data_IF_960729055741
#
_entry.id   IF_960729055741
#
_cell.length_a   1.000
_cell.length_b   1.000
_cell.length_c   1.000
_cell.angle_alpha   90.00
_cell.angle_beta   90.00
_cell.angle_gamma   90.00
#
_symmetry.space_group_name_H-M   'P 1'
#
loop_
_entity.id
_entity.type
_entity.pdbx_description
1 polymer ?
#
# COMPACT_ATOMS: atom_id res chain seq x y z
N UNK A 1 63.95 -2.81 22.82
CA UNK A 1 63.45 -3.53 24.03
C UNK A 1 62.51 -2.23 24.34
N UNK A 2 62.76 -0.96 23.99
CA UNK A 2 61.36 0.02 24.28
C UNK A 2 60.60 0.11 23.50
N UNK A 3 61.02 0.13 21.69
CA UNK A 3 60.22 0.18 20.66
C UNK A 3 58.73 -1.68 20.43
N UNK A 4 59.56 -2.67 21.33
CA UNK A 4 58.59 -3.61 21.38
C UNK A 4 57.35 -3.15 22.59
N UNK A 5 57.99 -2.59 23.96
CA UNK A 5 57.00 -2.15 24.37
C UNK A 5 55.66 -1.53 23.81
N UNK A 6 56.11 -0.66 22.98
CA UNK A 6 55.14 0.07 22.58
C UNK A 6 53.99 -0.43 21.47
N UNK A 7 54.83 -1.46 20.64
CA UNK A 7 54.26 -2.04 19.72
C UNK A 7 52.76 -2.76 20.21
N UNK A 8 53.53 -3.40 21.45
CA UNK A 8 52.92 -4.34 22.33
C UNK A 8 51.45 -3.42 23.10
N UNK A 9 51.88 -2.40 23.62
CA UNK A 9 50.51 -1.45 24.28
C UNK A 9 50.03 -0.77 23.47
N UNK A 10 50.20 -0.58 22.21
CA UNK A 10 49.18 -0.65 21.10
C UNK A 10 48.26 -1.47 20.53
N UNK A 11 49.06 -3.06 20.91
CA UNK A 11 48.08 -4.39 20.07
C UNK A 11 46.78 -4.73 20.91
N UNK A 12 47.28 -4.24 22.54
CA UNK A 12 46.40 -4.25 23.77
C UNK A 12 45.38 -3.17 23.27
N UNK A 13 45.80 -1.94 23.20
CA UNK A 13 44.36 -0.94 23.22
C UNK A 13 43.63 -1.53 22.04
N UNK A 14 43.79 -1.94 20.68
CA UNK A 14 43.07 -2.42 20.05
C UNK A 14 42.21 -3.19 20.11
N UNK A 15 42.01 -4.48 21.52
CA UNK A 15 41.48 -5.62 21.69
C UNK A 15 40.10 -4.91 22.31
N UNK A 16 40.28 -3.75 22.46
CA UNK A 16 38.91 -2.71 23.84
C UNK A 16 37.55 -2.30 22.82
N UNK A 17 37.75 -2.86 21.34
CA UNK A 17 36.90 -2.22 20.21
C UNK A 17 35.32 -2.37 19.89
N UNK A 18 35.04 -3.27 20.54
CA UNK A 18 33.93 -3.95 20.92
C UNK A 18 32.99 -2.78 21.87
N UNK A 19 32.52 -2.32 21.38
CA UNK A 19 31.33 -1.22 21.46
C UNK A 19 30.02 -2.17 21.88
N UNK A 20 29.35 -2.46 22.79
CA UNK A 20 27.77 -2.56 22.40
C UNK A 20 27.28 -1.98 22.17
N UNK A 21 26.52 -1.85 20.79
CA UNK A 21 25.47 -0.72 20.66
C UNK A 21 24.31 -1.45 20.56
N UNK A 22 23.84 -0.91 22.14
CA UNK A 22 22.64 -1.38 22.22
C UNK A 22 21.83 0.33 22.24
N UNK A 23 21.05 -0.32 20.74
CA UNK A 23 20.44 1.06 20.27
C UNK A 23 19.12 1.09 20.33
N UNK A 24 18.67 1.81 21.45
CA UNK A 24 17.31 2.36 21.65
C UNK A 24 16.47 2.73 20.57
N UNK A 25 15.21 2.04 20.39
CA UNK A 25 14.64 2.53 19.47
C UNK A 25 13.34 3.84 19.42
N UNK A 26 13.74 5.15 19.22
CA UNK A 26 12.86 6.35 19.97
C UNK A 26 11.96 6.64 19.25
N UNK A 27 11.93 6.06 17.82
CA UNK A 27 10.98 6.77 16.58
C UNK A 27 10.12 5.13 15.85
N UNK A 28 10.09 4.48 16.53
CA UNK A 28 9.42 3.19 15.93
C UNK A 28 9.85 2.08 17.41
N UNK A 29 8.60 1.41 17.84
CA UNK A 29 8.44 -0.06 18.53
C UNK A 29 9.40 -1.01 18.24
N UNK A 30 10.32 -1.77 18.71
CA UNK A 30 11.28 -2.57 18.34
C UNK A 30 9.76 -4.16 17.82
N UNK A 31 10.13 -4.76 17.13
CA UNK A 31 9.14 -5.73 17.40
C UNK A 31 8.94 -6.93 17.67
N UNK A 32 9.63 -7.07 19.17
CA UNK A 32 10.05 -7.56 19.93
C UNK A 32 9.12 -7.24 21.30
N UNK A 33 8.82 -6.05 21.45
CA UNK A 33 7.99 -5.60 22.38
C UNK A 33 6.08 -4.77 21.80
N UNK A 34 6.49 -5.20 20.64
CA UNK A 34 5.08 -4.63 20.29
C UNK A 34 3.54 -5.98 20.12
N UNK A 35 2.88 -5.55 21.20
CA UNK A 35 1.64 -6.68 21.35
C UNK A 35 0.67 -6.00 20.56
N UNK A 36 0.78 -6.89 19.44
CA UNK A 36 -0.36 -6.10 18.03
C UNK A 36 -1.19 -6.16 18.72
N UNK A 37 -2.34 -4.98 18.43
CA UNK A 37 -3.22 -4.77 18.55
C UNK A 37 -3.46 -5.52 16.91
N UNK A 38 -4.24 -6.63 16.57
CA UNK A 38 -4.96 -6.87 15.34
C UNK A 38 -5.70 -5.94 14.49
N UNK A 39 -5.78 -4.84 14.91
CA UNK A 39 -6.95 -3.49 14.14
C UNK A 39 -5.65 -2.64 13.54
N UNK A 40 -5.03 -2.42 14.32
CA UNK A 40 -3.60 -1.75 14.23
C UNK A 40 -2.96 -2.59 13.24
N UNK A 41 -2.61 -3.64 13.42
CA UNK A 41 -1.65 -3.70 12.06
C UNK A 41 -2.57 -4.14 10.70
N UNK A 42 -3.71 -3.73 10.81
CA UNK A 42 -4.20 -3.53 9.45
C UNK A 42 -4.28 -2.14 9.34
N UNK A 43 -4.02 -1.16 9.80
CA UNK A 43 -3.48 0.38 9.48
C UNK A 43 -3.05 0.51 8.23
N UNK A 44 -1.88 -0.28 7.63
CA UNK A 44 -1.13 0.18 6.41
C UNK A 44 -1.88 -0.31 5.08
N UNK A 45 -3.25 -1.14 5.37
CA UNK A 45 -4.57 -1.69 4.23
C UNK A 45 -5.37 -0.28 4.11
N UNK A 46 -5.70 0.42 5.47
CA UNK A 46 -6.45 2.09 5.24
C UNK A 46 -5.66 2.82 4.61
N UNK A 47 -4.38 2.60 4.81
CA UNK A 47 -3.51 3.91 4.65
C UNK A 47 -3.61 4.50 3.01
N UNK A 48 -3.87 3.56 2.10
CA UNK A 48 -4.14 4.44 0.94
C UNK A 48 -5.30 5.34 0.88
N UNK A 49 -6.27 4.81 1.37
CA UNK A 49 -7.60 5.74 1.40
C UNK A 49 -7.47 6.87 1.77
N UNK A 50 -6.57 7.65 2.22
CA UNK A 50 -6.88 8.75 3.40
C UNK A 50 -6.50 9.71 2.14
N UNK A 51 -6.37 9.91 0.68
CA UNK A 51 -6.45 10.42 -0.51
C UNK A 51 -7.43 10.13 -1.63
N UNK A 52 -8.00 9.26 -0.78
CA UNK A 52 -9.04 8.97 -1.90
C UNK A 52 -10.10 10.49 -2.56
N UNK A 53 -10.14 11.26 -1.12
CA UNK A 53 -11.03 12.26 -1.95
C UNK A 53 -9.98 13.44 -1.52
N UNK A 54 -9.44 13.86 -2.28
CA UNK A 54 -8.29 14.47 -2.51
C UNK A 54 -7.22 14.40 -3.65
N UNK A 55 -6.12 15.26 -3.55
CA UNK A 55 -4.99 15.01 -4.92
C UNK A 55 -4.76 14.43 -5.92
N UNK A 56 -6.12 14.63 -6.61
CA UNK A 56 -5.90 13.54 -8.13
C UNK A 56 -6.28 12.10 -7.53
N UNK A 57 -7.31 12.07 -6.58
CA UNK A 57 -7.76 10.86 -6.44
C UNK A 57 -9.06 10.37 -6.85
N UNK A 58 -9.55 9.33 -6.47
CA UNK A 58 -10.73 8.73 -6.48
C UNK A 58 -11.84 9.77 -6.97
N UNK A 59 -12.37 10.46 -6.04
CA UNK A 59 -13.70 11.35 -5.88
C UNK A 59 -13.39 12.32 -7.03
N UNK A 60 -12.22 12.91 -6.72
CA UNK A 60 -11.89 13.90 -7.79
C UNK A 60 -12.17 13.41 -9.32
N UNK A 61 -11.12 12.26 -9.65
CA UNK A 61 -11.50 11.67 -11.42
C UNK A 61 -12.69 11.63 -11.71
N UNK A 62 -13.76 10.57 -10.39
CA UNK A 62 -14.97 10.36 -10.68
C UNK A 62 -15.73 11.62 -11.37
N UNK A 63 -15.63 12.43 -10.35
CA UNK A 63 -16.49 13.56 -10.36
C UNK A 63 -16.40 15.08 -11.29
N UNK A 64 -15.20 15.39 -11.82
CA UNK A 64 -14.53 16.20 -12.92
C UNK A 64 -15.23 15.70 -14.11
N UNK A 65 -14.62 14.07 -14.60
CA UNK A 65 -15.17 13.56 -15.61
C UNK A 65 -16.88 13.71 -15.63
N UNK A 66 -17.89 14.11 -14.47
CA UNK A 66 -19.02 13.93 -14.93
C UNK A 66 -19.84 15.09 -15.26
N UNK A 67 -20.98 15.74 -14.80
CA UNK A 67 -21.69 16.81 -15.26
C UNK A 67 -21.90 17.29 -13.64
N UNK A 68 -21.70 16.90 -12.26
CA UNK A 68 -22.16 16.93 -11.31
C UNK A 68 -20.93 18.96 -10.37
N UNK A 69 -19.97 18.56 -10.73
CA UNK A 69 -18.74 19.15 -10.90
C UNK A 69 -18.03 19.70 -11.90
N UNK A 70 -17.31 20.72 -11.65
CA UNK A 70 -15.91 21.84 -12.34
C UNK A 70 -15.24 21.84 -11.90
N UNK A 71 -14.31 21.76 -12.29
CA UNK A 71 -12.83 22.38 -11.30
C UNK A 71 -12.01 23.77 -12.54
N UNK A 72 -12.67 24.81 -12.34
CA UNK A 72 -12.95 26.17 -13.69
C UNK A 72 -11.12 26.53 -12.99
N UNK A 73 -10.67 27.28 -14.18
CA UNK A 73 -9.67 28.07 -13.70
C UNK A 73 -9.89 29.64 -13.45
N UNK A 74 -8.79 29.70 -12.28
CA UNK A 74 -9.72 31.11 -11.50
C UNK A 74 -8.38 31.54 -11.65
N UNK A 75 -8.05 32.65 -12.65
CA UNK A 75 -6.97 33.81 -12.76
C UNK A 75 -5.75 32.84 -12.70
N UNK A 76 -4.60 32.52 -11.72
CA UNK A 76 -3.33 31.90 -11.75
C UNK A 76 -3.35 30.58 -10.91
N UNK A 77 -5.14 30.27 -10.26
CA UNK A 77 -5.12 29.50 -9.41
C UNK A 77 -6.12 27.88 -10.31
N UNK A 78 -5.78 27.13 -10.31
CA UNK A 78 -7.08 26.08 -10.78
C UNK A 78 -6.25 25.43 -12.33
N UNK A 79 -5.28 25.96 -12.73
CA UNK A 79 -5.02 25.79 -14.18
C UNK A 79 -4.15 24.39 -14.06
N UNK A 80 -3.21 23.83 -13.26
CA UNK A 80 -2.70 23.06 -12.87
C UNK A 80 -2.36 22.20 -14.09
N UNK A 81 -1.86 22.96 -14.76
CA UNK A 81 -1.16 22.31 -16.37
C UNK A 81 -2.29 21.97 -17.59
N UNK A 82 -3.62 22.79 -17.11
CA UNK A 82 -5.09 22.14 -17.72
C UNK A 82 -5.75 20.50 -17.29
N UNK A 83 -5.06 19.91 -16.23
CA UNK A 83 -5.02 18.41 -15.53
C UNK A 83 -6.83 18.12 -15.58
N UNK A 84 -7.69 19.50 -14.79
CA UNK A 84 -8.83 19.56 -14.70
C UNK A 84 -9.56 19.29 -15.81
N UNK A 85 -8.62 20.11 -17.04
CA UNK A 85 -9.69 20.55 -18.28
C UNK A 85 -9.72 19.06 -18.98
N UNK A 86 -8.66 18.28 -19.02
CA UNK A 86 -8.26 17.09 -19.68
C UNK A 86 -8.96 15.96 -19.03
N UNK A 87 -9.28 15.79 -18.04
CA UNK A 87 -10.71 14.97 -17.08
C UNK A 87 -11.70 15.32 -17.68
N UNK A 88 -12.20 16.83 -17.54
CA UNK A 88 -13.44 17.17 -17.71
C UNK A 88 -13.93 16.93 -18.92
N UNK A 89 -12.64 17.42 -20.04
CA UNK A 89 -13.00 17.13 -21.55
C UNK A 89 -13.03 15.40 -22.24
N UNK A 90 -12.43 14.33 -21.04
CA UNK A 90 -12.59 13.22 -21.54
C UNK A 90 -11.09 12.89 -22.51
N UNK A 91 -10.09 14.02 -22.43
CA UNK A 91 -8.48 13.85 -23.20
C UNK A 91 -7.85 13.26 -22.31
N UNK A 92 -7.78 12.63 -21.04
CA UNK A 92 -6.79 11.69 -20.42
C UNK A 92 -6.02 10.81 -21.17
N UNK A 93 -4.47 10.56 -20.59
CA UNK A 93 -3.92 10.07 -21.12
C UNK A 93 -3.80 8.71 -20.31
N UNK A 94 -2.75 7.56 -20.23
CA UNK A 94 -2.03 7.01 -19.23
C UNK A 94 -0.60 8.07 -18.63
N UNK A 95 -0.60 9.26 -18.92
CA UNK A 95 0.49 9.90 -18.38
C UNK A 95 -0.33 11.25 -17.32
N UNK A 96 -1.59 11.00 -17.24
CA UNK A 96 -2.48 11.98 -16.56
C UNK A 96 -2.33 11.51 -15.00
N UNK A 97 -2.10 12.56 -14.32
CA UNK A 97 -1.37 12.49 -12.99
C UNK A 97 -2.41 11.42 -11.97
N UNK A 98 -3.98 11.99 -11.98
CA UNK A 98 -5.15 11.34 -11.38
C UNK A 98 -5.25 9.56 -11.66
N UNK A 99 -5.30 9.12 -13.04
CA UNK A 99 -4.63 7.87 -14.05
C UNK A 99 -3.75 7.03 -13.06
N UNK A 100 -2.52 7.34 -13.28
CA UNK A 100 -1.37 6.96 -12.59
C UNK A 100 -1.72 6.97 -11.04
N UNK A 101 -1.99 8.13 -10.30
CA UNK A 101 -1.96 8.15 -8.79
C UNK A 101 -3.42 7.03 -8.14
N UNK A 102 -4.43 7.41 -8.84
CA UNK A 102 -5.17 5.74 -8.59
C UNK A 102 -5.26 4.76 -8.76
N UNK A 103 -4.35 4.26 -9.94
CA UNK A 103 -3.93 3.06 -10.07
C UNK A 103 -3.03 2.40 -9.44
N UNK A 104 -1.67 3.43 -8.85
CA UNK A 104 -0.54 2.94 -7.51
C UNK A 104 -1.38 3.24 -6.03
N UNK A 105 -2.37 3.83 -5.89
CA UNK A 105 -2.63 3.73 -4.76
C UNK A 105 -3.90 2.62 -4.60
N UNK A 106 -4.73 2.12 -5.39
CA UNK A 106 -5.49 0.83 -5.43
C UNK A 106 -4.89 -0.62 -5.05
N UNK A 107 -3.71 -0.86 -5.90
CA UNK A 107 -2.39 -1.81 -5.97
C UNK A 107 -1.99 -1.63 -4.66
N UNK A 108 -1.39 -0.60 -4.48
CA UNK A 108 -0.69 -0.66 -2.80
C UNK A 108 -1.58 -0.89 -1.95
N UNK A 109 -3.00 -0.69 -2.01
CA UNK A 109 -4.23 -1.29 -0.83
C UNK A 109 -4.02 -2.74 -0.93
N UNK A 110 -3.60 -3.18 -2.32
CA UNK A 110 -4.28 -4.92 -2.67
C UNK A 110 -3.13 -5.31 -1.91
N UNK A 111 -1.85 -4.68 -2.59
CA UNK A 111 -0.43 -5.59 -1.63
C UNK A 111 -0.21 -5.34 0.27
N UNK A 112 -0.63 -4.33 0.77
CA UNK A 112 -0.58 -4.40 1.98
C UNK A 112 -1.69 -5.12 2.42
N UNK A 113 -2.88 -5.39 1.80
CA UNK A 113 -3.94 -6.74 2.24
C UNK A 113 -3.53 -7.53 2.17
N UNK A 114 -2.49 -8.10 0.95
CA UNK A 114 -1.95 -9.54 0.61
C UNK A 114 -0.89 -9.94 1.84
N UNK A 115 0.12 -8.82 1.54
CA UNK A 115 0.86 -8.61 3.08
C UNK A 115 0.46 -9.48 3.97
N UNK A 116 -0.73 -8.60 4.84
CA UNK A 116 -1.21 -8.40 5.67
C UNK A 116 -1.83 -9.73 6.42
N UNK A 117 -3.03 -10.40 5.11
CA UNK A 117 -3.52 -12.06 4.65
C UNK A 117 -2.66 -12.72 5.00
N UNK A 118 -1.24 -13.09 3.98
CA UNK A 118 0.05 -14.25 4.32
C UNK A 118 0.16 -14.02 6.20
N UNK A 119 0.55 -12.92 6.54
CA UNK A 119 1.33 -12.65 7.85
C UNK A 119 0.12 -13.11 8.76
N UNK A 120 -0.93 -13.21 8.71
CA UNK A 120 -2.19 -13.76 9.70
C UNK A 120 -2.13 -14.91 9.61
N UNK A 121 -1.91 -15.76 8.22
CA UNK A 121 -2.39 -16.91 7.58
C UNK A 121 -1.16 -18.01 8.82
N UNK A 122 -0.29 -17.07 8.56
CA UNK A 122 1.07 -17.60 9.58
C UNK A 122 0.74 -18.47 10.95
N UNK A 123 -0.02 -17.18 11.65
CA UNK A 123 -0.20 -17.31 13.35
C UNK A 123 -0.93 -18.80 13.71
N UNK A 124 -2.31 -19.10 12.35
CA UNK A 124 -3.07 -20.51 12.47
C UNK A 124 -4.67 -19.95 12.31
N UNK A 125 -5.15 -21.32 12.62
CA UNK A 125 -6.85 -21.18 12.58
C UNK A 125 -7.78 -20.29 13.75
N UNK A 126 -7.01 -19.62 14.85
CA UNK A 126 -7.80 -18.84 15.56
C UNK A 126 -8.69 -18.14 15.45
N UNK A 127 -10.38 -18.19 15.90
CA UNK A 127 -11.14 -17.37 15.72
C UNK A 127 -10.64 -15.96 15.18
N UNK A 128 -9.84 -15.29 16.06
CA UNK A 128 -9.35 -13.40 15.70
C UNK A 128 -8.45 -13.75 14.97
N UNK A 129 -7.69 -14.75 14.44
CA UNK A 129 -6.94 -14.58 13.47
C UNK A 129 -8.09 -15.02 12.27
N UNK A 130 -8.87 -15.83 12.00
CA UNK A 130 -9.83 -16.02 11.15
C UNK A 130 -10.89 -14.30 10.55
N UNK A 131 -10.99 -13.65 11.94
CA UNK A 131 -11.56 -12.39 11.64
C UNK A 131 -10.43 -11.54 11.13
N UNK A 132 -9.44 -11.53 11.68
CA UNK A 132 -8.74 -10.28 11.13
C UNK A 132 -8.34 -10.81 9.54
N UNK A 133 -8.05 -11.69 8.84
CA UNK A 133 -8.10 -12.51 7.65
C UNK A 133 -9.21 -11.89 6.60
N UNK A 134 -10.45 -12.08 7.15
CA UNK A 134 -11.74 -11.77 6.75
C UNK A 134 -12.31 -10.17 6.23
N UNK A 135 -11.54 -9.60 7.62
CA UNK A 135 -11.47 -7.73 7.36
C UNK A 135 -10.62 -7.59 5.97
N UNK A 136 -9.32 -8.30 6.21
CA UNK A 136 -8.32 -7.84 5.63
C UNK A 136 -8.63 -8.27 3.85
N UNK A 137 -9.48 -9.50 3.18
CA UNK A 137 -10.16 -10.21 2.50
C UNK A 137 -10.69 -8.81 1.89
N UNK A 138 -12.24 -8.74 2.46
CA UNK A 138 -13.29 -7.45 2.39
C UNK A 138 -12.35 -6.08 1.89
N UNK A 139 -11.18 -5.39 2.18
CA UNK A 139 -10.75 -4.58 2.11
C UNK A 139 -9.92 -4.69 0.40
N UNK A 140 -9.16 -5.43 0.47
CA UNK A 140 -9.01 -6.34 -0.50
C UNK A 140 -9.40 -6.40 -1.52
N UNK A 141 -10.80 -6.58 -1.60
CA UNK A 141 -12.10 -7.05 -2.47
C UNK A 141 -12.66 -5.68 -3.22
N UNK A 142 -12.60 -4.80 -2.18
CA UNK A 142 -12.56 -3.62 -2.27
C UNK A 142 -11.81 -2.44 -3.30
N UNK A 143 -10.54 -2.66 -2.92
CA UNK A 143 -9.16 -2.19 -3.75
C UNK A 143 -9.62 -2.72 -5.17
N UNK A 144 -9.67 -3.94 -5.81
CA UNK A 144 -9.93 -4.85 -6.79
C UNK A 144 -11.35 -4.27 -7.21
N UNK A 145 -12.39 -3.85 -6.80
CA UNK A 145 -13.82 -3.38 -7.30
C UNK A 145 -13.43 -1.94 -8.02
N UNK A 146 -12.70 -1.23 -7.43
CA UNK A 146 -12.50 0.05 -7.54
C UNK A 146 -11.28 0.42 -9.09
N UNK A 147 -10.37 -0.48 -8.87
CA UNK A 147 -9.65 -0.92 -9.82
C UNK A 147 -10.29 -1.39 -11.56
N UNK A 148 -11.47 -2.13 -11.12
CA UNK A 148 -12.15 -2.83 -12.10
C UNK A 148 -13.36 -1.85 -13.24
N UNK A 149 -13.86 -1.25 -11.77
CA UNK A 149 -14.37 -0.19 -12.44
C UNK A 149 -14.24 0.91 -13.17
N UNK A 150 -12.68 1.71 -12.94
CA UNK A 150 -11.96 2.46 -13.62
C UNK A 150 -10.86 2.24 -14.78
N UNK A 151 -10.74 1.18 -14.52
CA UNK A 151 -9.62 0.35 -15.51
C UNK A 151 -10.09 -0.94 -16.40
N UNK A 152 -11.29 -1.58 -16.06
CA UNK A 152 -12.00 -2.90 -16.34
C UNK A 152 -10.95 -4.03 -16.16
N UNK A 153 -10.14 -4.44 -17.22
CA UNK A 153 -9.31 -5.98 -17.28
C UNK A 153 -8.05 -5.28 -16.55
N UNK A 154 -7.45 -6.10 -15.18
CA UNK A 154 -6.07 -5.72 -14.71
C UNK A 154 -5.81 -6.70 -14.10
N UNK A 155 -4.34 -6.60 -13.79
CA UNK A 155 -3.93 -7.92 -12.78
C UNK A 155 -4.30 -8.84 -11.89
N UNK A 156 -4.72 -9.65 -11.41
CA UNK A 156 -5.33 -10.04 -10.15
C UNK A 156 -4.24 -11.05 -9.75
N UNK A 157 -3.72 -10.26 -8.30
CA UNK A 157 -2.77 -11.22 -7.42
C UNK A 157 -3.01 -11.02 -6.03
N UNK A 158 -3.18 -12.30 -5.61
CA UNK A 158 -3.92 -12.44 -3.88
C UNK A 158 -2.60 -13.20 -3.56
N UNK A 159 -1.19 -13.05 -3.59
CA UNK A 159 0.25 -13.10 -3.03
C UNK A 159 0.80 -11.96 -3.02
N UNK A 160 1.63 -11.74 -2.16
CA UNK A 160 2.46 -10.98 -1.63
C UNK A 160 3.94 -11.71 -1.66
N UNK A 161 4.16 -12.80 -0.87
CA UNK A 161 5.45 -13.54 -1.38
C UNK A 161 5.32 -14.51 -2.77
N UNK A 162 6.37 -14.16 -3.24
CA UNK A 162 6.61 -14.96 -4.83
C UNK A 162 5.32 -14.51 -5.79
N UNK A 163 4.92 -13.39 -5.42
CA UNK A 163 3.64 -12.69 -6.52
C UNK A 163 4.94 -12.51 -7.93
N UNK A 164 3.80 -12.32 -9.15
CA UNK A 164 4.33 -12.64 -10.75
C UNK A 164 5.19 -10.92 -10.44
N UNK A 165 6.47 -11.00 -10.73
CA UNK A 165 6.84 -9.98 -11.15
C UNK A 165 6.28 -9.13 -12.54
N UNK A 166 5.50 -9.72 -12.97
CA UNK A 166 4.73 -9.14 -14.54
C UNK A 166 3.60 -9.74 -14.74
N UNK A 167 2.68 -9.54 -13.42
CA UNK A 167 1.20 -10.23 -13.79
C UNK A 167 0.51 -9.96 -15.22
N UNK A 168 -0.35 -11.20 -15.29
CA UNK A 168 -1.02 -10.54 -16.23
C UNK A 168 -2.05 -10.47 -16.73
N UNK A 169 -3.17 -9.43 -17.46
CA UNK A 169 -4.06 -9.16 -17.40
C UNK A 169 -5.36 -10.45 -17.27
N UNK A 170 -5.93 -10.03 -16.26
CA UNK A 170 -7.54 -10.49 -15.63
C UNK A 170 -8.85 -9.64 -16.32
N UNK A 171 -10.08 -10.49 -16.87
CA UNK A 171 -11.49 -9.79 -17.48
C UNK A 171 -11.90 -9.46 -15.96
N UNK A 172 -12.16 -8.49 -16.32
CA UNK A 172 -13.19 -7.66 -14.67
C UNK A 172 -14.36 -9.31 -14.90
N UNK A 173 -14.76 -9.54 -15.71
CA UNK A 173 -15.64 -10.20 -14.88
C UNK A 173 -15.77 -11.45 -13.95
N UNK A 174 -13.87 -11.86 -14.17
CA UNK A 174 -13.75 -12.96 -13.42
C UNK A 174 -13.14 -12.58 -11.93
N UNK A 175 -12.21 -11.11 -12.13
CA UNK A 175 -12.08 -10.63 -10.83
C UNK A 175 -13.45 -10.32 -9.67
N UNK A 176 -14.55 -10.08 -10.75
CA UNK A 176 -16.19 -9.41 -10.31
C UNK A 176 -16.03 -10.96 -9.46
N UNK A 177 -16.62 -11.88 -9.80
CA UNK A 177 -17.14 -13.43 -9.78
C UNK A 177 -15.96 -13.72 -7.91
N UNK A 178 -14.96 -13.13 -8.18
CA UNK A 178 -13.79 -14.07 -7.64
C UNK A 178 -14.02 -12.76 -5.82
N UNK A 179 -13.94 -11.51 -6.11
CA UNK A 179 -14.30 -10.78 -4.81
C UNK A 179 -15.76 -10.41 -4.24
N UNK A 180 -16.33 -11.11 -4.89
CA UNK A 180 -18.20 -11.36 -4.80
C UNK A 180 -17.87 -12.33 -4.04
N UNK A 181 -17.18 -13.71 -4.24
CA UNK A 181 -17.49 -14.79 -3.55
C UNK A 181 -16.36 -14.65 -2.30
N UNK A 182 -14.97 -14.31 -2.28
CA UNK A 182 -14.34 -13.71 -1.28
C UNK A 182 -14.94 -12.58 -0.19
N UNK A 183 -16.01 -12.19 -0.77
CA UNK A 183 -16.99 -11.53 0.52
C UNK A 183 -18.31 -12.47 1.02
N UNK A 184 -19.00 -13.20 -0.06
CA UNK A 184 -19.97 -14.52 0.51
C UNK A 184 -19.37 -15.25 1.67
N UNK A 185 -18.05 -15.81 0.90
CA UNK A 185 -17.58 -17.14 2.05
C UNK A 185 -16.87 -16.36 3.08
N UNK A 186 -17.02 -15.19 3.49
CA UNK A 186 -16.24 -14.59 4.77
C UNK A 186 -17.61 -13.95 5.78
N UNK A 187 -18.67 -14.09 4.91
CA UNK A 187 -20.29 -13.20 5.69
C UNK A 187 -20.13 -14.39 6.45
#
# INVERSE_FOLDING_TARGET
>A
MKKILIVLIILVAVQFGCTKLDTVLYDRVPPTDYVADPVLLMSPIYAPMRDFLDWSGWWFANEITGDGAVGPTRGQDWDDGGKWRSLHQHTWDNNTEAVNSMWSRYYNGVIEANKFIEAQSALGDALPVKIAIAKAKVLRAYYYYLLIDNYKDVPYETRYEFADETPSRNFRQDIFAKITKDIEDEA
#
